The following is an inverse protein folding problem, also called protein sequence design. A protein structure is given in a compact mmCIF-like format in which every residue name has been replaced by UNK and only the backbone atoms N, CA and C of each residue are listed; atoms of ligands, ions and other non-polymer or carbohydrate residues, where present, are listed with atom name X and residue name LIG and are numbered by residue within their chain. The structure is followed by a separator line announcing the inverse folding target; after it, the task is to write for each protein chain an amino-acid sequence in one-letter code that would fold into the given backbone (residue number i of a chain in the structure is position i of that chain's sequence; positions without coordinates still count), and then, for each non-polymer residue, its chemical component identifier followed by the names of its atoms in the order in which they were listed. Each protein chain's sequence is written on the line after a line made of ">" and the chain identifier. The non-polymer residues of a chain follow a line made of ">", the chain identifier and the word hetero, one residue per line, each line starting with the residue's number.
data_IF_213923716579
#
_entry.id   IF_213923716579
#
_cell.length_a   1.000
_cell.length_b   1.000
_cell.length_c   1.000
_cell.angle_alpha   90.00
_cell.angle_beta   90.00
_cell.angle_gamma   90.00
#
_symmetry.space_group_name_H-M   'P 1'
#
loop_
_entity.id
_entity.type
_entity.pdbx_description
1 polymer ?
#
# COMPACT_ATOMS: atom_id res chain seq x y z
N UNK A 1 -52.47 38.11 6.57
CA UNK A 1 -52.56 38.24 5.22
C UNK A 1 -51.55 37.69 5.21
N UNK A 2 -51.29 36.34 3.86
CA UNK A 2 -52.66 35.27 3.86
C UNK A 2 -51.68 34.08 3.79
N UNK A 3 -52.51 32.78 4.31
CA UNK A 3 -52.40 31.71 4.54
C UNK A 3 -51.20 30.85 4.00
N UNK A 4 -51.41 29.15 4.49
CA UNK A 4 -50.73 27.98 4.44
C UNK A 4 -51.36 27.42 3.36
N UNK A 5 -50.80 26.16 2.58
CA UNK A 5 -50.97 25.09 2.25
C UNK A 5 -49.79 24.11 2.47
N UNK A 6 -49.68 22.71 3.05
CA UNK A 6 -50.28 21.63 3.45
C UNK A 6 -50.59 20.58 1.72
N UNK A 7 -50.00 19.87 1.84
CA UNK A 7 -50.27 18.31 1.32
C UNK A 7 -48.80 17.54 1.37
N UNK A 8 -48.24 16.27 2.19
CA UNK A 8 -49.28 15.04 2.98
C UNK A 8 -49.58 14.10 1.57
N UNK A 9 -48.71 12.88 1.19
CA UNK A 9 -49.10 11.92 0.71
C UNK A 9 -48.48 10.76 0.87
N UNK A 10 -48.77 9.77 2.34
CA UNK A 10 -48.99 8.44 2.15
C UNK A 10 -49.22 7.46 1.06
N UNK A 11 -48.52 5.84 0.96
CA UNK A 11 -48.14 5.18 2.67
C UNK A 11 -48.26 3.68 1.46
N UNK A 12 -47.43 2.63 2.27
CA UNK A 12 -46.86 1.26 1.35
C UNK A 12 -47.72 0.48 1.19
N UNK A 13 -46.62 -0.22 0.65
CA UNK A 13 -47.26 -2.21 0.33
C UNK A 13 -45.94 -2.53 0.33
N UNK A 14 -45.38 -3.37 1.08
CA UNK A 14 -45.74 -5.40 1.59
C UNK A 14 -45.92 -5.56 0.72
N UNK A 15 -44.34 -6.77 0.78
CA UNK A 15 -45.19 -8.71 0.70
C UNK A 15 -43.81 -8.73 1.05
N UNK A 16 -43.45 -9.81 2.30
CA UNK A 16 -44.00 -10.61 2.40
C UNK A 16 -43.82 -12.54 1.89
N UNK A 17 -43.35 -12.74 2.53
CA UNK A 17 -43.90 -14.13 2.80
C UNK A 17 -42.50 -15.12 3.21
N UNK A 18 -42.09 -15.59 4.74
CA UNK A 18 -42.83 -16.54 5.70
C UNK A 18 -41.92 -17.86 4.96
N UNK A 19 -41.01 -18.22 6.09
CA UNK A 19 -40.91 -18.92 7.31
C UNK A 19 -40.87 -20.85 7.23
N UNK A 20 -40.19 -20.99 7.64
CA UNK A 20 -40.34 -22.54 8.02
C UNK A 20 -39.33 -23.36 8.78
N UNK A 21 -39.30 -22.95 10.37
CA UNK A 21 -38.55 -23.68 11.14
C UNK A 21 -39.56 -25.22 11.59
N UNK A 22 -39.37 -26.38 11.96
CA UNK A 22 -40.04 -27.07 12.97
C UNK A 22 -39.20 -27.63 13.19
N UNK A 23 -38.80 -28.18 14.51
CA UNK A 23 -38.26 -28.80 15.08
C UNK A 23 -39.41 -30.67 15.62
N UNK A 24 -38.89 -31.60 15.37
CA UNK A 24 -40.38 -32.42 15.88
C UNK A 24 -39.71 -33.82 16.12
N UNK A 25 -38.88 -34.54 17.54
CA UNK A 25 -39.21 -35.71 18.10
C UNK A 25 -39.02 -37.07 17.59
N UNK A 26 -38.47 -37.75 17.79
CA UNK A 26 -38.36 -39.29 18.47
C UNK A 26 -39.44 -40.31 17.47
N UNK A 27 -39.12 -41.51 17.28
CA UNK A 27 -38.79 -42.86 17.95
C UNK A 27 -38.02 -44.14 16.93
N UNK A 28 -37.77 -45.14 18.33
CA UNK A 28 -37.15 -46.30 17.57
C UNK A 28 -38.00 -47.05 16.46
N UNK A 29 -36.78 -47.98 16.03
CA UNK A 29 -36.83 -48.97 15.46
C UNK A 29 -35.89 -50.00 15.25
N UNK A 30 -35.57 -51.16 15.77
CA UNK A 30 -34.69 -51.99 14.55
C UNK A 30 -34.55 -52.59 13.29
N UNK A 31 -33.40 -53.05 12.87
CA UNK A 31 -33.44 -54.56 12.14
C UNK A 31 -33.36 -53.88 10.85
N UNK A 32 -32.11 -55.38 10.50
CA UNK A 32 -31.65 -55.96 8.60
C UNK A 32 -30.59 -54.32 8.12
N UNK A 33 -29.15 -54.96 8.25
CA UNK A 33 -28.31 -56.09 7.72
C UNK A 33 -28.71 -56.01 6.65
N UNK A 34 -27.99 -55.42 5.62
CA UNK A 34 -27.21 -56.03 4.36
C UNK A 34 -25.80 -55.30 4.09
N UNK A 35 -24.46 -55.66 3.68
CA UNK A 35 -23.42 -55.63 3.43
C UNK A 35 -23.53 -55.00 1.68
N UNK A 36 -23.64 -53.75 1.11
CA UNK A 36 -23.08 -53.86 0.08
C UNK A 36 -21.61 -53.18 -0.27
N UNK A 37 -20.58 -53.74 -0.99
CA UNK A 37 -19.23 -53.60 -0.85
C UNK A 37 -19.16 -52.47 -1.90
N UNK A 38 -18.66 -50.88 -2.37
CA UNK A 38 -18.66 -50.82 -3.26
C UNK A 38 -17.19 -50.12 -3.71
N UNK A 39 -16.27 -51.14 -4.89
CA UNK A 39 -14.92 -50.17 -4.49
C UNK A 39 -15.10 -49.60 -5.79
N UNK A 40 -15.10 -48.08 -5.26
CA UNK A 40 -15.12 -46.91 -5.87
C UNK A 40 -13.66 -46.79 -6.38
N UNK A 41 -13.13 -46.91 -7.22
CA UNK A 41 -11.68 -46.18 -7.72
C UNK A 41 -11.73 -44.67 -8.39
N UNK A 42 -10.69 -44.30 -8.13
CA UNK A 42 -11.18 -43.11 -9.10
C UNK A 42 -11.49 -41.12 -8.47
N UNK A 43 -10.97 -40.21 -8.07
CA UNK A 43 -9.95 -39.93 -8.72
C UNK A 43 -9.25 -38.61 -7.16
N UNK A 44 -7.93 -39.49 -6.89
CA UNK A 44 -6.93 -38.36 -6.42
C UNK A 44 -6.84 -37.50 -7.66
N UNK A 45 -7.05 -35.88 -7.85
CA UNK A 45 -6.83 -35.09 -8.35
C UNK A 45 -5.60 -34.70 -7.24
N UNK A 46 -4.27 -34.38 -8.88
CA UNK A 46 -3.07 -33.82 -7.86
C UNK A 46 -3.38 -32.55 -7.99
N UNK A 47 -3.18 -31.91 -6.81
CA UNK A 47 -3.29 -30.53 -6.64
C UNK A 47 -2.32 -29.91 -7.68
N UNK A 48 -2.05 -29.86 -8.87
CA UNK A 48 -1.06 -29.16 -9.66
C UNK A 48 -1.17 -27.88 -9.35
N UNK A 49 -0.68 -27.66 -7.74
CA UNK A 49 0.28 -26.01 -7.13
C UNK A 49 1.47 -25.99 -8.77
N UNK A 50 0.76 -25.50 -9.80
CA UNK A 50 1.29 -24.38 -10.09
C UNK A 50 2.28 -23.52 -10.04
N UNK A 51 2.80 -23.44 -8.89
CA UNK A 51 3.53 -22.14 -9.09
C UNK A 51 4.16 -20.97 -9.64
N UNK A 52 3.07 -20.65 -10.13
CA UNK A 52 3.59 -19.50 -11.39
C UNK A 52 4.98 -19.42 -11.08
N UNK A 53 5.71 -18.82 -12.04
CA UNK A 53 7.30 -18.21 -11.71
C UNK A 53 7.24 -16.92 -10.85
N UNK A 54 7.21 -16.93 -9.41
CA UNK A 54 6.94 -16.13 -8.78
C UNK A 54 9.00 -14.99 -8.54
N UNK A 55 9.44 -16.02 -9.99
CA UNK A 55 11.37 -15.50 -9.90
C UNK A 55 10.97 -14.30 -11.47
N UNK A 56 10.06 -13.35 -11.72
CA UNK A 56 10.56 -12.85 -12.67
C UNK A 56 10.84 -11.21 -12.39
N UNK A 57 9.66 -10.92 -10.95
CA UNK A 57 9.70 -9.63 -10.71
C UNK A 57 10.49 -9.24 -9.47
N UNK A 58 10.86 -10.27 -8.66
CA UNK A 58 11.80 -10.12 -7.12
C UNK A 58 13.06 -9.58 -7.31
N UNK A 59 13.68 -10.02 -8.55
CA UNK A 59 14.67 -9.95 -9.08
C UNK A 59 15.38 -8.78 -9.90
N UNK A 60 13.85 -8.35 -10.40
CA UNK A 60 13.84 -7.12 -11.62
C UNK A 60 15.13 -6.35 -11.38
N UNK A 61 15.74 -5.74 -11.70
CA UNK A 61 16.87 -4.26 -12.07
C UNK A 61 15.58 -3.17 -11.75
N UNK A 62 14.37 -3.35 -12.29
CA UNK A 62 13.26 -1.80 -11.94
C UNK A 62 13.79 -1.58 -10.49
N UNK A 63 13.88 -1.93 -9.74
CA UNK A 63 14.23 -1.15 -8.13
C UNK A 63 15.59 -0.65 -8.29
N UNK A 64 16.76 -0.80 -8.77
CA UNK A 64 17.87 0.31 -9.14
C UNK A 64 17.42 1.28 -10.11
N UNK A 65 16.58 1.53 -10.90
CA UNK A 65 16.53 2.31 -11.67
C UNK A 65 15.09 3.69 -11.25
N UNK A 66 14.44 2.70 -9.89
CA UNK A 66 13.20 3.82 -9.74
C UNK A 66 13.83 5.18 -8.87
N UNK A 67 13.48 6.49 -9.85
CA UNK A 67 14.04 7.44 -9.49
C UNK A 67 13.02 8.06 -8.18
N UNK A 68 13.79 8.36 -7.09
CA UNK A 68 13.56 9.37 -5.62
C UNK A 68 13.90 10.85 -5.48
N UNK A 69 13.25 11.36 -5.86
CA UNK A 69 13.61 13.34 -5.96
C UNK A 69 14.43 13.17 -6.92
N UNK A 70 14.57 12.67 -8.23
CA UNK A 70 15.62 12.52 -9.13
C UNK A 70 16.99 11.53 -9.16
N UNK A 71 16.63 10.70 -8.05
CA UNK A 71 17.89 9.72 -7.89
C UNK A 71 17.82 8.57 -7.39
N UNK A 72 18.61 7.47 -8.25
CA UNK A 72 18.26 6.38 -7.58
C UNK A 72 18.93 5.15 -7.05
N UNK A 73 18.96 4.26 -6.47
CA UNK A 73 19.78 3.33 -6.16
C UNK A 73 21.14 2.69 -7.39
N UNK A 74 21.03 3.12 -8.94
CA UNK A 74 22.40 2.99 -9.45
C UNK A 74 22.52 4.14 -9.58
N UNK A 75 22.41 5.19 -9.17
CA UNK A 75 23.23 6.63 -9.22
C UNK A 75 24.18 6.51 -9.03
N UNK A 76 25.49 7.13 -9.93
CA UNK A 76 26.64 6.90 -9.46
C UNK A 76 27.01 8.21 -7.71
N UNK A 77 27.81 7.57 -6.86
CA UNK A 77 27.55 8.85 -5.45
C UNK A 77 28.11 10.09 -6.04
N UNK A 78 29.58 10.63 -6.71
CA UNK A 78 29.79 11.22 -7.26
C UNK A 78 28.02 12.44 -7.86
N UNK A 79 27.27 11.77 -8.49
CA UNK A 79 26.47 12.46 -9.28
C UNK A 79 25.01 12.61 -7.99
N UNK A 80 24.82 12.28 -6.99
CA UNK A 80 24.08 12.36 -5.98
C UNK A 80 24.07 14.09 -5.55
N UNK A 81 24.87 14.43 -5.46
CA UNK A 81 24.79 16.22 -4.70
C UNK A 81 24.59 17.10 -5.87
N UNK A 82 24.82 16.52 -6.99
CA UNK A 82 24.50 17.51 -8.50
C UNK A 82 22.81 17.67 -8.93
N UNK A 83 22.54 16.00 -8.96
CA UNK A 83 21.00 15.60 -9.08
C UNK A 83 20.13 16.38 -7.94
N UNK A 84 20.83 16.10 -7.18
CA UNK A 84 19.61 16.66 -5.90
C UNK A 84 19.63 18.42 -5.78
N UNK A 85 20.58 18.62 -6.10
CA UNK A 85 20.81 20.36 -5.87
C UNK A 85 20.02 20.72 -7.29
N UNK A 86 20.11 20.21 -8.32
CA UNK A 86 19.17 20.71 -9.81
C UNK A 86 17.85 20.71 -9.21
N UNK A 87 17.34 19.77 -7.94
CA UNK A 87 16.03 19.73 -7.52
C UNK A 87 15.77 21.05 -6.67
N UNK A 88 16.76 21.61 -6.41
CA UNK A 88 16.86 22.34 -5.18
C UNK A 88 16.69 22.51 -3.73
N UNK A 89 17.44 20.98 -3.58
CA UNK A 89 17.77 20.57 -2.37
C UNK A 89 19.39 20.97 -2.23
N UNK A 90 19.82 21.35 -0.58
CA UNK A 90 20.84 21.67 -0.12
C UNK A 90 21.05 21.12 0.82
N UNK A 91 22.74 20.33 1.22
CA UNK A 91 23.34 19.46 1.43
C UNK A 91 23.27 20.09 2.96
N UNK A 92 22.94 19.54 4.04
CA UNK A 92 22.89 19.71 5.68
C UNK A 92 23.38 18.45 6.13
N UNK A 93 24.50 17.90 5.52
CA UNK A 93 25.42 16.79 6.25
C UNK A 93 26.17 15.95 5.31
N UNK A 94 26.99 14.75 5.56
CA UNK A 94 27.41 14.13 4.62
C UNK A 94 26.44 13.42 3.59
N UNK A 95 25.15 12.66 4.36
CA UNK A 95 24.37 11.76 3.89
C UNK A 95 22.93 12.85 3.64
N UNK A 96 22.76 13.90 3.59
CA UNK A 96 21.04 14.33 4.01
C UNK A 96 21.40 15.77 3.57
N UNK A 97 19.81 15.61 2.43
CA UNK A 97 19.63 17.11 1.42
C UNK A 97 18.35 17.55 1.88
N UNK A 98 18.24 18.69 2.05
CA UNK A 98 16.92 19.38 2.49
C UNK A 98 16.56 20.19 1.45
N UNK A 99 15.12 20.35 1.29
CA UNK A 99 14.36 21.21 0.47
C UNK A 99 13.08 21.87 1.50
N UNK A 100 12.77 23.23 1.25
CA UNK A 100 11.79 23.43 1.53
C UNK A 100 11.23 24.14 0.81
N UNK A 101 9.70 24.40 1.06
CA UNK A 101 8.76 25.18 0.37
C UNK A 101 7.48 25.73 1.03
N UNK A 102 7.67 27.31 0.92
CA UNK A 102 6.67 27.88 1.73
C UNK A 102 4.99 27.24 1.06
N UNK A 103 4.09 27.12 2.48
CA UNK A 103 3.03 26.85 1.90
C UNK A 103 1.88 28.18 2.71
N UNK A 104 0.90 28.39 2.05
CA UNK A 104 -0.43 29.14 3.03
C UNK A 104 -0.59 28.85 4.37
N UNK A 105 -0.92 30.26 4.61
CA UNK A 105 -0.88 30.86 6.09
C UNK A 105 -0.22 30.03 7.02
N UNK A 106 1.21 30.65 6.79
CA UNK A 106 2.86 30.13 7.10
C UNK A 106 2.85 29.36 7.59
N UNK A 107 3.03 28.44 6.90
CA UNK A 107 3.25 26.89 6.70
C UNK A 107 4.41 26.44 5.83
N UNK A 108 4.91 25.71 5.90
CA UNK A 108 6.06 25.06 4.57
C UNK A 108 5.72 23.29 4.85
N UNK A 109 6.24 22.99 3.60
CA UNK A 109 6.89 21.79 3.75
C UNK A 109 8.26 21.48 3.72
N UNK A 110 8.66 20.41 4.46
CA UNK A 110 10.10 20.29 4.31
C UNK A 110 10.34 18.74 3.40
N UNK A 111 11.43 18.90 2.84
CA UNK A 111 11.71 17.53 1.82
C UNK A 111 12.78 17.47 2.35
N UNK A 112 13.03 16.22 2.52
CA UNK A 112 14.69 15.42 3.34
C UNK A 112 14.90 14.26 2.65
N UNK A 113 15.98 14.02 1.98
CA UNK A 113 16.62 13.25 1.18
C UNK A 113 17.80 12.42 1.98
N UNK A 114 18.34 11.61 2.26
CA UNK A 114 19.28 10.49 3.15
C UNK A 114 19.62 9.66 2.09
N UNK A 115 20.98 9.66 1.57
CA UNK A 115 21.62 8.61 0.79
C UNK A 115 22.96 7.89 1.56
N UNK A 116 22.53 6.55 2.33
CA UNK A 116 23.59 6.12 2.71
C UNK A 116 24.01 4.76 1.87
N UNK A 117 25.65 4.69 1.34
CA UNK A 117 26.53 4.29 0.59
C UNK A 117 27.39 3.64 1.26
N UNK A 118 27.41 2.02 1.46
CA UNK A 118 28.37 1.74 2.35
C UNK A 118 28.67 0.14 1.82
N UNK A 119 29.46 -0.30 2.38
CA UNK A 119 30.19 -1.92 1.51
C UNK A 119 29.09 -2.78 1.84
N UNK A 120 28.29 -2.47 2.71
CA UNK A 120 26.83 -3.80 3.27
C UNK A 120 25.86 -3.64 2.28
N UNK A 121 25.51 -2.49 2.23
CA UNK A 121 23.98 -1.62 1.70
C UNK A 121 24.38 -0.24 0.85
N UNK A 122 23.15 0.15 0.37
CA UNK A 122 23.27 1.03 -0.05
C UNK A 122 21.58 1.91 0.13
N UNK A 123 21.02 2.87 0.54
CA UNK A 123 19.91 3.27 0.92
C UNK A 123 19.39 4.85 0.29
N UNK A 124 18.31 4.98 -0.37
CA UNK A 124 17.61 5.99 -0.30
C UNK A 124 16.30 6.13 0.91
N UNK A 125 16.43 7.15 1.51
CA UNK A 125 14.91 8.02 2.49
C UNK A 125 14.99 8.81 2.11
N UNK A 126 13.56 8.87 1.94
CA UNK A 126 12.61 9.96 1.48
C UNK A 126 11.61 10.12 2.23
N UNK A 127 11.44 11.64 3.51
CA UNK A 127 10.64 12.00 3.80
C UNK A 127 10.19 13.34 3.27
N UNK A 128 8.54 14.16 3.19
CA UNK A 128 8.05 15.16 3.20
C UNK A 128 6.78 15.25 4.05
N UNK A 129 7.26 16.28 5.02
CA UNK A 129 6.62 16.83 6.37
C UNK A 129 6.35 18.46 6.02
N UNK A 130 4.68 18.69 6.55
CA UNK A 130 4.11 19.78 6.17
C UNK A 130 4.62 20.30 7.75
N UNK A 131 4.94 21.43 8.18
CA UNK A 131 5.34 22.16 8.95
C UNK A 131 4.70 23.57 9.05
N UNK A 132 4.67 24.22 10.46
CA UNK A 132 4.16 25.24 11.01
C UNK A 132 2.70 25.73 10.69
N UNK A 133 2.42 27.14 11.06
CA UNK A 133 1.35 27.41 11.38
C UNK A 133 0.99 28.60 12.99
N UNK A 134 0.11 29.11 12.61
CA UNK A 134 0.21 29.99 14.08
C UNK A 134 -1.40 29.20 14.85
N UNK A 135 -1.63 28.41 14.71
CA UNK A 135 -2.42 27.48 15.23
C UNK A 135 -2.27 26.11 14.48
N UNK A 136 -2.04 24.98 15.35
CA UNK A 136 -2.09 23.70 14.49
C UNK A 136 -3.39 23.24 14.05
N UNK A 137 -4.20 24.11 13.00
CA UNK A 137 -5.36 23.44 12.23
C UNK A 137 -4.76 22.01 11.85
N UNK A 138 -6.16 20.90 11.65
CA UNK A 138 -5.85 20.03 11.69
C UNK A 138 -5.29 19.78 10.21
N UNK A 139 -4.44 18.96 9.62
CA UNK A 139 -3.82 18.75 8.21
C UNK A 139 -4.62 17.78 7.78
N UNK A 140 -5.63 18.62 6.28
CA UNK A 140 -6.27 17.67 5.70
C UNK A 140 -5.50 16.67 5.20
N UNK A 141 -5.48 15.04 5.87
CA UNK A 141 -5.18 14.02 5.39
C UNK A 141 -6.26 13.32 3.98
N UNK A 142 -7.26 13.97 3.53
CA UNK A 142 -7.51 13.74 2.69
C UNK A 142 -7.34 14.31 1.10
N UNK A 143 -6.63 14.79 1.21
CA UNK A 143 -5.50 15.59 -0.05
C UNK A 143 -5.16 14.54 -0.77
N UNK A 144 -4.70 14.84 -2.14
CA UNK A 144 -4.07 14.02 -2.75
C UNK A 144 -2.63 14.11 -3.31
N UNK A 145 -1.99 13.12 -3.24
CA UNK A 145 -0.42 12.96 -3.58
C UNK A 145 -0.17 14.02 -4.17
N UNK A 146 1.17 15.08 -4.16
CA UNK A 146 1.35 15.24 -4.95
C UNK A 146 1.82 15.04 -6.43
N UNK A 147 1.95 15.63 -7.37
CA UNK A 147 2.08 14.78 -8.51
C UNK A 147 3.42 14.59 -8.84
N UNK A 148 4.14 15.29 -8.35
CA UNK A 148 5.88 15.11 -8.35
C UNK A 148 6.49 14.13 -7.49
N UNK A 149 5.51 13.10 -6.39
CA UNK A 149 5.89 12.29 -6.20
C UNK A 149 4.82 10.64 -6.43
N UNK A 150 4.08 11.53 -7.27
CA UNK A 150 2.94 10.02 -7.96
C UNK A 150 3.76 9.07 -8.82
N UNK A 151 4.77 10.07 -9.42
CA UNK A 151 6.02 9.95 -10.94
C UNK A 151 6.43 8.28 -9.95
N UNK A 152 7.16 8.34 -9.05
CA UNK A 152 7.83 7.30 -8.25
C UNK A 152 7.01 6.75 -7.02
N UNK A 153 6.37 7.32 -6.32
CA UNK A 153 5.22 6.38 -5.45
C UNK A 153 4.54 5.75 -5.54
N UNK A 154 3.80 5.48 -6.79
CA UNK A 154 2.74 4.65 -7.83
C UNK A 154 3.89 3.02 -8.05
N UNK A 155 4.57 3.65 -8.83
CA UNK A 155 5.51 2.72 -9.23
C UNK A 155 6.18 2.23 -8.17
N UNK A 156 6.74 2.41 -7.04
CA UNK A 156 7.15 1.36 -5.81
C UNK A 156 6.04 0.79 -5.44
N UNK A 157 5.02 1.40 -5.24
CA UNK A 157 3.73 0.62 -4.49
C UNK A 157 3.42 -0.68 -5.26
N UNK A 158 3.44 -0.41 -6.77
CA UNK A 158 3.52 -1.54 -7.72
C UNK A 158 4.07 -2.52 -7.98
N UNK A 159 5.21 -2.43 -7.98
CA UNK A 159 6.27 -2.97 -7.61
C UNK A 159 6.32 -3.94 -6.23
N UNK A 160 6.01 -3.64 -5.00
CA UNK A 160 6.03 -4.23 -4.06
C UNK A 160 4.64 -5.16 -4.13
N UNK A 161 3.56 -4.52 -4.04
CA UNK A 161 2.31 -5.08 -4.17
C UNK A 161 1.20 -5.28 -5.37
N UNK A 162 1.44 -4.89 -5.91
CA UNK A 162 0.44 -5.17 -7.26
C UNK A 162 0.75 -6.47 -8.17
N UNK A 163 1.97 -6.78 -7.76
CA UNK A 163 2.20 -8.02 -8.93
C UNK A 163 2.36 -9.20 -8.23
N UNK A 164 2.19 -9.80 -7.07
CA UNK A 164 2.28 -10.42 -6.31
C UNK A 164 1.33 -11.00 -5.43
N UNK A 165 1.35 -12.67 -5.31
CA UNK A 165 0.22 -13.08 -4.74
C UNK A 165 -0.25 -12.89 -3.54
N UNK A 166 -1.96 -12.69 -3.18
CA UNK A 166 -2.62 -12.30 -2.24
C UNK A 166 -1.60 -12.85 -0.66
N UNK A 167 -1.40 -13.86 -0.77
CA UNK A 167 -0.35 -14.17 0.42
C UNK A 167 0.61 -13.47 0.76
N UNK A 168 1.22 -12.64 -0.14
CA UNK A 168 2.26 -12.11 0.18
C UNK A 168 1.69 -10.24 0.19
N UNK A 169 0.92 -10.19 -0.37
CA UNK A 169 0.26 -8.62 -0.18
C UNK A 169 -0.21 -8.56 1.29
N UNK A 170 -0.55 -9.78 2.02
CA UNK A 170 -1.28 -9.81 3.17
C UNK A 170 -0.02 -9.90 4.09
N UNK A 171 1.42 -10.47 3.91
CA UNK A 171 2.38 -10.12 4.53
C UNK A 171 3.21 -8.40 4.74
N UNK A 172 3.17 -8.38 3.55
CA UNK A 172 4.06 -6.75 3.38
C UNK A 172 2.65 -5.97 3.97
N UNK A 173 1.40 -6.12 4.34
CA UNK A 173 0.70 -5.22 4.57
C UNK A 173 0.19 -4.02 3.55
N UNK A 174 -0.05 -4.60 2.26
CA UNK A 174 -0.29 -3.51 1.30
C UNK A 174 -1.72 -3.06 1.59
N UNK A 175 -1.30 -1.90 1.61
CA UNK A 175 -3.60 -1.19 1.90
C UNK A 175 -3.76 -0.83 0.38
N UNK A 176 -4.77 -0.40 0.11
CA UNK A 176 -5.60 -0.16 -0.95
C UNK A 176 -4.43 1.25 -1.57
N UNK A 177 -4.54 1.45 -2.81
CA UNK A 177 -4.01 2.60 -3.57
C UNK A 177 -4.73 3.23 -4.24
N UNK A 178 -5.28 4.11 -3.30
CA UNK A 178 -5.66 5.75 -3.47
C UNK A 178 -5.41 6.78 -3.91
N UNK A 179 -5.88 7.71 -4.31
CA UNK A 179 -5.15 8.95 -4.96
C UNK A 179 -4.23 10.06 -3.55
N UNK A 180 -4.79 9.38 -2.49
CA UNK A 180 -4.80 10.61 -1.15
C UNK A 180 -4.03 9.54 0.06
N UNK A 181 -3.68 8.66 -0.49
CA UNK A 181 -3.05 7.67 0.66
C UNK A 181 -2.69 6.28 -0.26
N UNK A 182 -1.36 5.62 0.20
CA UNK A 182 -0.75 4.57 -0.64
C UNK A 182 0.71 3.95 0.64
N UNK A 183 0.27 2.90 0.71
CA UNK A 183 1.27 2.48 1.88
C UNK A 183 1.12 0.92 1.88
N UNK A 184 2.79 0.42 2.32
CA UNK A 184 2.94 -0.64 2.68
C UNK A 184 3.87 -0.98 3.81
N UNK A 185 3.90 -2.25 4.42
CA UNK A 185 4.56 -1.90 5.33
C UNK A 185 4.11 -1.09 6.81
N UNK A 186 3.24 -0.61 6.94
CA UNK A 186 2.84 -0.10 7.59
C UNK A 186 3.52 1.25 8.06
N UNK A 187 4.36 1.42 7.71
CA UNK A 187 5.32 2.40 7.80
C UNK A 187 6.81 2.14 8.85
N UNK A 188 6.52 0.27 8.29
CA UNK A 188 8.03 -0.66 8.80
C UNK A 188 8.78 -1.18 7.22
N UNK A 189 9.89 -1.23 7.41
CA UNK A 189 10.70 -1.95 6.31
C UNK A 189 9.56 -3.45 6.49
N UNK A 190 9.71 -3.59 4.94
CA UNK A 190 9.13 -4.97 4.63
C UNK A 190 10.40 -5.70 3.50
N UNK A 191 10.13 -7.07 3.30
CA UNK A 191 11.70 -7.89 2.60
C UNK A 191 10.19 -7.82 1.68
N UNK A 192 11.03 -7.29 0.11
CA UNK A 192 10.89 -7.55 -1.24
C UNK A 192 11.61 -8.84 -1.97
N UNK A 193 13.04 -8.53 -1.53
CA UNK A 193 13.67 -10.20 -1.91
C UNK A 193 14.68 -10.25 -1.04
N UNK A 194 15.75 -10.51 -1.34
CA UNK A 194 16.69 -11.36 -0.46
C UNK A 194 17.87 -10.22 -0.03
N UNK A 195 18.12 -9.27 -1.17
CA UNK A 195 18.90 -8.25 -1.20
C UNK A 195 18.14 -6.62 -1.07
N UNK A 196 16.82 -6.64 -1.19
CA UNK A 196 15.74 -5.84 -1.23
C UNK A 196 14.89 -5.82 -0.22
N UNK A 197 15.15 -4.30 0.82
CA UNK A 197 13.66 -3.78 1.43
C UNK A 197 13.36 -2.76 0.76
N UNK A 198 11.53 -2.08 1.32
CA UNK A 198 11.00 -1.05 1.38
C UNK A 198 10.32 -0.56 2.18
N UNK A 199 9.98 0.22 2.40
CA UNK A 199 9.13 0.95 3.24
C UNK A 199 8.44 2.41 2.23
N UNK A 200 6.97 2.24 2.27
CA UNK A 200 6.03 3.01 2.22
C UNK A 200 4.99 3.67 2.78
N UNK A 201 5.18 4.92 2.65
CA UNK A 201 3.55 5.10 3.59
C UNK A 201 3.83 7.04 2.91
N UNK A 202 2.23 6.97 2.01
CA UNK A 202 2.47 8.62 1.12
C UNK A 202 0.78 8.55 1.20
N UNK A 203 0.73 10.15 1.80
CA UNK A 203 -0.37 10.40 2.14
C UNK A 203 -0.26 12.09 1.18
N UNK A 204 -1.45 13.24 1.31
CA UNK A 204 -1.57 14.21 0.77
C UNK A 204 -0.35 15.46 1.42
N UNK A 205 -0.64 14.82 3.12
CA UNK A 205 0.77 16.04 3.87
C UNK A 205 1.61 15.26 3.96
N UNK A 206 2.24 14.29 3.73
CA UNK A 206 3.23 13.41 4.78
C UNK A 206 3.49 12.34 3.44
N UNK A 207 4.71 12.30 3.26
CA UNK A 207 5.61 10.99 2.72
C UNK A 207 6.49 10.34 3.15
N UNK A 208 6.89 9.14 3.48
CA UNK A 208 7.63 8.28 4.03
C UNK A 208 8.10 7.30 3.26
N UNK A 209 9.48 7.12 2.49
CA UNK A 209 9.69 5.70 1.59
C UNK A 209 10.92 5.83 2.27
N UNK A 210 11.65 4.36 2.12
CA UNK A 210 12.54 4.09 1.96
C UNK A 210 12.78 2.67 1.10
N UNK A 211 13.99 3.08 0.35
CA UNK A 211 15.05 1.61 -0.28
C UNK A 211 16.04 1.15 -0.08
N UNK A 212 16.42 -0.10 0.34
CA UNK A 212 17.61 -0.50 0.94
C UNK A 212 17.78 -1.38 -0.16
N UNK A 213 18.93 -1.66 -0.78
CA UNK A 213 19.79 -2.86 -1.27
C UNK A 213 21.14 -3.26 -0.52
N UNK A 214 20.76 -4.54 -0.08
CA UNK A 214 22.23 -4.97 0.36
C UNK A 214 23.34 -5.45 -0.66
N UNK A 215 24.01 -5.86 -0.30
CA UNK A 215 25.21 -5.65 -1.31
C UNK A 215 26.56 -7.47 -1.14
#
# INVERSE_FOLDING_TARGET
>A
MIDKLIAKISNPIAASCSSGSSSFSTQHRHFWSLSLLVVGLSCYAPSSDAAAPETALNNSPAWLNLEIAGISLSTAPEKISEKLAAQGYVQSGEHAFLKETPLAGGRKTLYRVEVEDNTTQRSITYTRTESGGRVKSPIARSRIIPEDEQVWVRPLYAAVCEQVQEAIRQVRACSPAEASDIGFGQGALVKVSDQVEAMLDASGPNTAAKIIQRK
#
